data_IF_312390417400
#
_entry.id   IF_312390417400
#
_cell.length_a   1.000
_cell.length_b   1.000
_cell.length_c   1.000
_cell.angle_alpha   90.00
_cell.angle_beta   90.00
_cell.angle_gamma   90.00
#
_symmetry.space_group_name_H-M   'P 1'
#
loop_
_entity.id
_entity.type
_entity.pdbx_description
1 polymer ?
#
# COMPACT_ATOMS: atom_id res chain seq x y z
N UNK A 1 12.35 57.53 -11.75
CA UNK A 1 12.68 55.94 -11.90
C UNK A 1 12.21 55.21 -11.49
N UNK A 2 11.72 54.50 -12.46
CA UNK A 2 10.14 53.37 -12.74
C UNK A 2 10.94 51.95 -12.07
N UNK A 3 11.32 51.47 -11.10
CA UNK A 3 11.62 50.51 -10.73
C UNK A 3 10.76 49.44 -11.09
N UNK A 4 11.35 48.10 -12.13
CA UNK A 4 10.25 46.76 -12.53
C UNK A 4 10.65 45.50 -11.69
N UNK A 5 9.54 45.10 -11.44
CA UNK A 5 9.74 44.21 -10.47
C UNK A 5 9.36 43.47 -11.18
N UNK A 6 10.51 42.48 -11.22
CA UNK A 6 10.28 41.27 -12.14
C UNK A 6 10.03 40.20 -11.23
N UNK A 7 8.35 39.68 -11.32
CA UNK A 7 8.09 38.92 -10.40
C UNK A 7 9.11 36.88 -11.33
N UNK A 8 9.68 36.90 -10.83
CA UNK A 8 10.39 35.25 -11.10
C UNK A 8 8.67 34.35 -10.91
N UNK A 9 8.01 33.91 -11.91
CA UNK A 9 7.51 32.92 -12.25
C UNK A 9 7.98 31.50 -11.68
N UNK A 10 8.21 31.06 -10.60
CA UNK A 10 8.66 29.17 -10.38
C UNK A 10 7.83 28.79 -11.09
N UNK A 11 8.05 28.57 -12.56
CA UNK A 11 7.23 26.89 -12.92
C UNK A 11 7.14 25.87 -11.83
N UNK A 12 5.96 25.22 -11.37
CA UNK A 12 6.12 23.98 -10.63
C UNK A 12 6.23 22.79 -11.79
N UNK A 13 7.84 22.69 -11.58
CA UNK A 13 8.42 21.09 -12.69
C UNK A 13 7.18 20.51 -12.25
N UNK A 14 6.55 20.08 -13.16
CA UNK A 14 4.73 18.73 -13.45
C UNK A 14 6.21 17.78 -13.05
N UNK A 15 5.98 16.82 -11.94
CA UNK A 15 6.84 15.63 -12.53
C UNK A 15 6.97 14.90 -13.42
N UNK A 16 7.88 14.96 -14.40
CA UNK A 16 7.67 14.14 -15.51
C UNK A 16 7.44 12.67 -15.22
N UNK A 17 6.24 12.60 -15.98
CA UNK A 17 6.42 10.97 -16.39
C UNK A 17 7.43 10.06 -16.33
N UNK A 18 7.44 9.25 -15.07
CA UNK A 18 9.08 8.37 -15.49
C UNK A 18 8.72 7.28 -15.75
N UNK A 19 9.08 6.71 -17.06
CA UNK A 19 9.16 5.45 -17.82
C UNK A 19 8.67 3.97 -16.94
N UNK A 20 9.81 3.99 -15.81
CA UNK A 20 9.49 3.21 -14.87
C UNK A 20 7.92 2.86 -14.14
N UNK A 21 7.54 4.36 -13.63
CA UNK A 21 5.96 4.66 -13.11
C UNK A 21 5.46 3.89 -14.14
N UNK A 22 4.75 4.60 -15.24
CA UNK A 22 4.56 4.24 -16.60
C UNK A 22 4.40 2.98 -16.71
N UNK A 23 5.26 1.75 -16.90
CA UNK A 23 5.77 0.84 -16.74
C UNK A 23 4.94 -0.48 -15.62
N UNK A 24 5.12 0.36 -14.26
CA UNK A 24 4.94 -0.17 -13.49
C UNK A 24 3.20 0.02 -13.55
N UNK A 25 2.87 0.89 -13.65
CA UNK A 25 0.82 1.14 -13.95
C UNK A 25 0.43 0.51 -14.91
N UNK A 26 1.10 0.41 -16.33
CA UNK A 26 0.86 -0.93 -17.15
C UNK A 26 0.59 -2.43 -16.74
N UNK A 27 1.86 -2.80 -15.95
CA UNK A 27 1.57 -4.04 -15.44
C UNK A 27 0.38 -4.06 -14.48
N UNK A 28 0.16 -3.11 -13.33
CA UNK A 28 -1.04 -3.15 -12.74
C UNK A 28 -2.51 -3.49 -13.65
N UNK A 29 -2.09 -2.92 -14.69
CA UNK A 29 -3.20 -2.99 -15.47
C UNK A 29 -3.79 -4.23 -16.12
N UNK A 30 -2.38 -4.37 -16.77
CA UNK A 30 -2.65 -6.02 -17.44
C UNK A 30 -3.16 -7.02 -16.15
N UNK A 31 -2.52 -6.87 -15.21
CA UNK A 31 -2.80 -7.34 -13.93
C UNK A 31 -4.52 -7.74 -13.62
N UNK A 32 -4.98 -6.84 -13.70
CA UNK A 32 -6.35 -6.75 -13.63
C UNK A 32 -7.64 -6.69 -14.61
N UNK A 33 -6.94 -6.39 -16.03
CA UNK A 33 -7.28 -7.01 -17.15
C UNK A 33 -7.53 -9.09 -17.57
N UNK A 34 -6.21 -9.38 -17.00
CA UNK A 34 -6.03 -10.69 -16.56
C UNK A 34 -6.82 -11.72 -15.51
N UNK A 35 -7.23 -10.97 -14.64
CA UNK A 35 -7.96 -11.08 -13.57
C UNK A 35 -9.82 -11.45 -13.98
N UNK A 36 -10.10 -10.31 -15.10
CA UNK A 36 -11.35 -10.11 -15.76
C UNK A 36 -11.16 -11.50 -16.78
N UNK A 37 -10.44 -11.56 -17.23
CA UNK A 37 -10.56 -12.28 -18.37
C UNK A 37 -10.42 -13.66 -18.21
N UNK A 38 -9.36 -14.26 -17.27
CA UNK A 38 -9.14 -15.29 -17.16
C UNK A 38 -9.55 -16.00 -15.34
N UNK A 39 -10.32 -15.13 -14.65
CA UNK A 39 -10.09 -15.09 -13.43
C UNK A 39 -9.14 -14.82 -12.20
N UNK A 40 -9.61 -14.39 -11.37
CA UNK A 40 -8.49 -14.21 -10.01
C UNK A 40 -7.36 -15.15 -9.88
N UNK A 41 -7.71 -16.25 -9.41
CA UNK A 41 -6.49 -17.00 -9.56
C UNK A 41 -5.47 -17.14 -10.52
N UNK A 42 -5.51 -17.36 -11.69
CA UNK A 42 -4.54 -17.54 -13.04
C UNK A 42 -3.88 -16.39 -13.06
N UNK A 43 -4.67 -15.13 -12.70
CA UNK A 43 -4.06 -13.79 -12.93
C UNK A 43 -2.93 -13.90 -11.58
N UNK A 44 -3.24 -13.91 -10.56
CA UNK A 44 -2.22 -13.44 -9.08
C UNK A 44 -1.74 -14.74 -9.24
N UNK A 45 -1.43 -16.47 -9.74
CA UNK A 45 -0.40 -16.74 -9.89
C UNK A 45 0.91 -16.19 -10.66
N UNK A 46 0.32 -16.09 -11.96
CA UNK A 46 1.29 -15.17 -13.22
C UNK A 46 1.90 -13.87 -13.24
N UNK A 47 1.25 -12.99 -12.02
CA UNK A 47 2.10 -11.85 -11.77
C UNK A 47 2.64 -11.71 -10.32
N UNK A 48 2.17 -12.56 -9.48
CA UNK A 48 2.69 -12.69 -8.22
C UNK A 48 4.28 -13.02 -8.08
N UNK A 49 5.68 -12.61 -7.41
CA UNK A 49 6.81 -13.24 -7.47
C UNK A 49 6.61 -14.47 -6.68
N UNK A 50 7.77 -15.42 -6.64
CA UNK A 50 8.17 -16.99 -6.01
C UNK A 50 7.46 -16.58 -4.66
N UNK A 51 8.74 -15.45 -3.63
CA UNK A 51 8.01 -15.28 -2.53
C UNK A 51 6.82 -14.33 -2.67
N UNK A 52 5.91 -13.36 -3.18
CA UNK A 52 5.01 -12.75 -3.06
C UNK A 52 4.47 -13.01 -2.00
N UNK A 53 3.93 -12.26 -1.43
CA UNK A 53 3.11 -12.13 0.26
C UNK A 53 1.20 -12.25 -0.72
N UNK A 54 0.80 -12.67 0.27
CA UNK A 54 -0.64 -11.83 0.06
C UNK A 54 -1.20 -12.63 1.36
N UNK A 55 -2.62 -11.78 1.93
CA UNK A 55 -3.38 -12.22 3.29
C UNK A 55 -4.68 -12.59 2.79
N UNK A 56 -4.34 -13.65 3.76
CA UNK A 56 -5.70 -14.83 3.16
C UNK A 56 -5.90 -15.63 4.82
N UNK A 57 -6.42 -14.53 5.87
CA UNK A 57 -6.16 -13.57 6.20
C UNK A 57 -5.25 -13.30 6.60
N UNK A 58 -4.12 -14.48 6.56
CA UNK A 58 -2.72 -14.53 7.66
C UNK A 58 -1.94 -14.28 6.31
N UNK A 59 -1.07 -13.77 6.54
CA UNK A 59 0.08 -13.52 5.19
C UNK A 59 0.55 -14.74 4.81
N UNK A 60 1.06 -15.32 3.58
CA UNK A 60 1.22 -16.63 2.59
C UNK A 60 1.95 -16.31 1.75
N UNK A 61 2.61 -17.51 1.26
CA UNK A 61 3.77 -16.76 -0.27
C UNK A 61 2.35 -17.58 -0.43
N UNK A 62 2.16 -16.47 -1.46
CA UNK A 62 0.90 -17.27 -2.46
C UNK A 62 1.42 -18.54 -3.68
N UNK A 63 2.22 -17.98 -4.19
CA UNK A 63 2.29 -19.34 -5.33
C UNK A 63 2.01 -20.91 -4.28
N UNK A 64 2.92 -20.87 -3.38
CA UNK A 64 2.94 -21.99 -2.24
C UNK A 64 1.72 -22.05 -1.68
N UNK A 65 1.03 -21.69 -1.10
CA UNK A 65 -0.37 -21.51 -0.83
C UNK A 65 -1.20 -22.19 -1.93
N UNK A 66 -1.11 -21.72 -2.78
CA UNK A 66 -1.95 -22.06 -3.98
C UNK A 66 -1.92 -23.64 -4.92
N UNK A 67 -0.42 -23.77 -4.62
CA UNK A 67 0.37 -24.90 -5.15
C UNK A 67 -0.51 -26.50 -5.14
N UNK A 68 -1.12 -26.53 -3.99
CA UNK A 68 -2.03 -27.82 -3.94
C UNK A 68 -3.18 -27.12 -3.84
N UNK A 69 -4.10 -25.96 -3.92
CA UNK A 69 -5.49 -25.90 -4.11
C UNK A 69 -5.86 -26.49 -5.57
N UNK A 70 -6.95 -27.07 -5.55
CA UNK A 70 -7.52 -27.49 -6.43
C UNK A 70 -8.22 -25.98 -7.43
N UNK A 71 -8.03 -25.72 -8.98
CA UNK A 71 -8.58 -24.92 -9.54
C UNK A 71 -10.22 -24.30 -9.26
N UNK A 72 -10.77 -23.50 -9.40
CA UNK A 72 -12.19 -23.26 -9.09
C UNK A 72 -12.94 -23.69 -10.39
N UNK A 73 -14.09 -24.69 -9.65
CA UNK A 73 -14.78 -25.31 -10.93
C UNK A 73 -15.38 -24.59 -12.14
N UNK A 74 -15.52 -23.06 -11.65
CA UNK A 74 -16.06 -21.65 -12.32
C UNK A 74 -14.73 -20.89 -11.82
N UNK A 75 -13.84 -20.89 -12.75
CA UNK A 75 -12.93 -19.58 -12.34
C UNK A 75 -13.44 -18.22 -12.59
N UNK A 76 -14.51 -17.83 -13.17
CA UNK A 76 -15.55 -16.67 -13.45
C UNK A 76 -16.66 -16.96 -12.70
N UNK A 77 -16.80 -17.31 -11.68
CA UNK A 77 -17.96 -17.04 -10.95
C UNK A 77 -17.81 -15.86 -10.08
N UNK A 78 -16.61 -14.94 -9.81
CA UNK A 78 -16.38 -13.87 -9.61
C UNK A 78 -15.62 -13.38 -10.31
N UNK A 79 -16.42 -11.32 -10.81
CA UNK A 79 -15.10 -11.18 -11.56
C UNK A 79 -14.45 -9.62 -10.19
N UNK A 80 -12.92 -9.89 -10.09
CA UNK A 80 -12.36 -8.82 -9.41
C UNK A 80 -11.65 -8.07 -10.48
N UNK A 81 -12.39 -6.96 -10.64
CA UNK A 81 -11.61 -5.58 -11.12
C UNK A 81 -11.25 -4.75 -10.40
N UNK A 82 -9.65 -4.01 -10.59
CA UNK A 82 -9.59 -2.54 -9.68
C UNK A 82 -8.49 -2.05 -11.26
N UNK A 83 -8.47 -0.55 -10.43
CA UNK A 83 -7.57 0.34 -11.04
C UNK A 83 -6.89 1.04 -10.37
N UNK A 84 -5.43 1.45 -10.80
CA UNK A 84 -4.45 2.19 -10.09
C UNK A 84 -4.82 3.67 -10.04
N UNK A 85 -4.95 4.03 -8.82
CA UNK A 85 -4.97 5.79 -9.02
C UNK A 85 -3.88 6.00 -8.12
N UNK A 86 -3.30 5.64 -7.67
CA UNK A 86 -2.03 6.09 -7.09
C UNK A 86 -0.81 5.46 -6.75
N UNK A 87 0.22 5.70 -6.71
CA UNK A 87 1.16 5.31 -6.48
C UNK A 87 2.77 5.84 -6.85
N UNK A 88 4.12 4.87 -6.30
CA UNK A 88 5.29 5.36 -6.36
C UNK A 88 6.07 4.22 -7.00
N UNK A 89 7.18 4.56 -7.60
CA UNK A 89 8.85 3.78 -7.94
C UNK A 89 10.01 4.73 -7.05
N UNK A 90 10.46 3.62 -6.53
CA UNK A 90 11.75 3.49 -6.16
C UNK A 90 12.56 4.64 -7.25
N UNK A 91 13.86 5.53 -7.21
CA UNK A 91 14.63 5.97 -8.48
C UNK A 91 15.11 4.60 -8.83
N UNK A 92 15.16 3.97 -8.30
CA UNK A 92 16.25 2.93 -9.76
C UNK A 92 15.52 1.81 -9.98
N UNK A 93 14.13 2.19 -10.07
CA UNK A 93 13.07 1.13 -11.08
C UNK A 93 12.96 0.20 -10.77
N UNK A 94 13.07 -0.43 -9.33
CA UNK A 94 13.27 -2.03 -9.47
C UNK A 94 12.23 -2.13 -8.18
N UNK A 95 11.82 -1.38 -7.34
CA UNK A 95 10.96 -1.07 -6.42
C UNK A 95 9.41 -0.20 -6.69
N UNK A 96 8.35 -0.41 -6.29
CA UNK A 96 6.77 0.37 -6.21
C UNK A 96 5.81 -0.30 -5.40
N UNK A 97 4.45 0.80 -5.92
CA UNK A 97 3.68 0.13 -5.07
C UNK A 97 2.37 1.21 -5.79
N UNK A 98 1.30 0.33 -5.62
CA UNK A 98 0.27 1.14 -6.88
C UNK A 98 -1.11 0.77 -5.70
N UNK A 99 -2.33 1.24 -5.56
CA UNK A 99 -3.20 1.53 -4.91
C UNK A 99 -4.33 1.55 -5.27
N UNK A 100 -5.62 1.26 -5.30
CA UNK A 100 -6.87 2.55 -6.01
C UNK A 100 -7.95 1.13 -5.79
N UNK A 101 -9.26 1.56 -6.06
CA UNK A 101 -10.35 0.91 -5.88
C UNK A 101 -10.55 -0.30 -6.45
N UNK A 102 -11.09 -1.12 -6.03
CA UNK A 102 -11.94 -2.49 -6.07
C UNK A 102 -13.02 -2.81 -6.70
N UNK A 103 -13.65 -3.83 -7.61
CA UNK A 103 -15.15 -3.80 -7.21
C UNK A 103 -15.42 -5.94 -7.11
N UNK A 104 -15.88 -6.56 -6.56
CA UNK A 104 -16.13 -7.85 -6.64
C UNK A 104 -17.33 -8.21 -6.88
N UNK A 105 -17.51 -8.46 -7.91
CA UNK A 105 -18.96 -9.07 -8.84
C UNK A 105 -19.23 -10.32 -8.22
N UNK A 106 -20.02 -10.94 -7.95
CA UNK A 106 -20.87 -12.31 -8.04
C UNK A 106 -21.44 -12.45 -9.33
N UNK A 107 -21.23 -13.15 -10.50
CA UNK A 107 -21.55 -13.41 -11.93
C UNK A 107 -23.00 -14.15 -11.75
N UNK A 108 -23.79 -14.33 -10.58
CA UNK A 108 -24.76 -15.45 -10.60
C UNK A 108 -25.87 -14.19 -9.99
N UNK A 109 -25.28 -13.37 -9.80
CA UNK A 109 -26.41 -12.17 -9.54
C UNK A 109 -27.00 -12.59 -8.30
N UNK A 110 -26.30 -13.52 -7.38
CA UNK A 110 -27.48 -14.13 -6.08
C UNK A 110 -26.81 -13.37 -4.66
N UNK A 111 -25.33 -12.49 -4.86
CA UNK A 111 -24.46 -11.68 -3.73
C UNK A 111 -24.52 -9.95 -4.61
N UNK A 112 -24.48 -8.94 -3.52
CA UNK A 112 -24.30 -7.86 -3.93
C UNK A 112 -22.64 -7.66 -4.23
N UNK A 113 -22.52 -6.88 -5.25
CA UNK A 113 -20.93 -6.08 -5.43
C UNK A 113 -20.66 -5.87 -4.40
N UNK A 114 -19.21 -6.12 -3.70
CA UNK A 114 -18.31 -5.49 -2.64
C UNK A 114 -17.32 -4.85 -3.26
N UNK A 115 -16.74 -3.72 -1.86
CA UNK A 115 -16.37 -2.84 -2.77
C UNK A 115 -14.84 -2.92 -2.10
N UNK A 116 -13.71 -2.37 -2.11
CA UNK A 116 -12.53 -1.94 -1.52
C UNK A 116 -11.63 -1.49 -2.10
N UNK A 117 -10.50 -1.51 -1.55
CA UNK A 117 -9.22 -0.60 -2.08
C UNK A 117 -8.31 -1.43 -1.63
N UNK A 118 -7.21 -2.04 -2.96
CA UNK A 118 -6.28 -2.79 -3.01
C UNK A 118 -4.97 -2.27 -2.62
N UNK A 119 -3.87 -2.75 -2.49
CA UNK A 119 -2.33 -2.15 -2.13
C UNK A 119 -1.51 -3.00 -2.52
N UNK A 120 -1.00 -2.98 -3.51
CA UNK A 120 0.43 -4.12 -4.33
C UNK A 120 1.54 -3.14 -3.98
N UNK A 121 2.56 -3.77 -3.47
CA UNK A 121 4.03 -3.72 -3.72
C UNK A 121 4.38 -4.66 -4.75
N UNK A 122 5.52 -3.76 -5.58
CA UNK A 122 6.00 -4.63 -7.12
C UNK A 122 7.29 -4.74 -6.84
N UNK A 123 8.20 -5.73 -7.38
CA UNK A 123 9.73 -5.38 -7.75
C UNK A 123 9.89 -5.65 -9.08
N UNK A 124 11.03 -5.14 -9.30
CA UNK A 124 11.28 -6.25 -10.82
C UNK A 124 12.41 -7.38 -10.57
N UNK A 125 11.60 -8.72 -11.12
CA UNK A 125 12.56 -9.87 -10.98
C UNK A 125 13.04 -9.72 -12.58
N UNK A 126 14.41 -10.28 -12.68
CA UNK A 126 14.82 -10.10 -14.13
C UNK A 126 13.62 -9.40 -15.45
N UNK A 127 13.99 -7.83 -14.71
CA UNK A 127 13.55 -6.90 -15.62
C UNK A 127 11.78 -6.83 -15.81
N UNK A 128 11.23 -7.63 -15.33
CA UNK A 128 9.75 -7.87 -14.97
C UNK A 128 9.27 -7.50 -13.91
N UNK A 129 8.06 -6.67 -13.73
CA UNK A 129 7.22 -6.69 -12.35
C UNK A 129 6.46 -7.75 -12.03
N UNK A 130 6.88 -7.65 -10.50
CA UNK A 130 6.13 -9.12 -10.12
C UNK A 130 5.36 -8.63 -8.97
N UNK A 131 4.32 -9.06 -8.31
CA UNK A 131 3.48 -8.62 -6.86
C UNK A 131 4.59 -9.21 -5.62
N UNK A 132 5.50 -8.26 -4.98
CA UNK A 132 5.73 -8.61 -3.85
C UNK A 132 4.80 -9.09 -2.10
N UNK A 133 4.11 -7.81 -2.65
CA UNK A 133 2.82 -7.71 -1.25
C UNK A 133 1.60 -7.20 -1.99
N UNK A 134 0.48 -8.10 -1.89
CA UNK A 134 -0.98 -7.71 -2.18
C UNK A 134 -1.81 -7.79 -0.84
N UNK A 135 -2.32 -6.49 -0.46
CA UNK A 135 -2.76 -6.91 0.49
C UNK A 135 -4.46 -5.89 0.23
N UNK A 136 -6.21 -5.73 0.51
CA UNK A 136 -6.99 -5.61 0.58
C UNK A 136 -7.78 -5.43 1.79
N UNK A 137 -8.50 -3.89 1.73
CA UNK A 137 -9.52 -3.90 2.66
C UNK A 137 -10.76 -3.26 1.98
N UNK A 138 -12.09 -3.58 2.73
CA UNK A 138 -13.60 -3.03 2.31
C UNK A 138 -13.97 -1.91 2.51
N UNK A 139 -14.57 -1.37 1.18
CA UNK A 139 -15.60 -0.35 1.23
C UNK A 139 -16.77 -0.21 2.18
N UNK A 140 -17.66 0.64 2.54
CA UNK A 140 -18.80 0.40 2.61
C UNK A 140 -19.64 0.60 0.90
N UNK A 141 -19.11 1.63 -0.18
CA UNK A 141 -19.39 1.83 -1.38
C UNK A 141 -17.95 1.65 -2.41
N UNK A 142 -18.83 1.61 -3.90
CA UNK A 142 -17.46 2.03 -4.38
C UNK A 142 -16.55 3.55 -4.02
N UNK A 143 -15.95 3.45 -5.16
CA UNK A 143 -14.86 4.75 -4.99
C UNK A 143 -15.57 5.87 -5.78
N UNK A 144 -16.07 7.26 -5.08
CA UNK A 144 -16.65 8.10 -5.80
C UNK A 144 -15.25 9.33 -6.29
N UNK A 145 -13.94 9.19 -6.06
CA UNK A 145 -12.98 10.02 -6.42
C UNK A 145 -12.88 9.57 -7.76
N UNK A 146 -11.79 10.53 -7.94
CA UNK A 146 -11.53 10.36 -9.91
C UNK A 146 -10.49 9.17 -10.02
N UNK A 147 -10.43 8.60 -11.26
CA UNK A 147 -9.71 7.40 -11.46
C UNK A 147 -8.63 7.56 -12.46
N UNK A 148 -8.15 8.65 -12.38
CA UNK A 148 -6.93 9.37 -13.38
C UNK A 148 -6.03 8.78 -11.89
N UNK A 149 -4.93 8.19 -12.53
CA UNK A 149 -3.75 7.80 -11.66
C UNK A 149 -2.87 9.03 -11.42
N UNK A 150 -2.02 9.33 -10.54
CA UNK A 150 -1.38 10.15 -9.73
C UNK A 150 -0.40 9.63 -9.30
N UNK A 151 0.78 10.32 -9.29
CA UNK A 151 2.01 9.86 -8.69
C UNK A 151 2.48 10.46 -7.70
N UNK A 152 3.38 9.79 -6.33
CA UNK A 152 3.42 10.49 -5.29
C UNK A 152 4.53 11.48 -5.65
N UNK A 153 4.26 12.60 -4.98
CA UNK A 153 5.51 13.77 -4.88
C UNK A 153 7.26 12.84 -5.12
N UNK A 154 7.44 13.04 -5.39
CA UNK A 154 8.96 13.08 -5.68
C UNK A 154 10.14 13.49 -4.21
N UNK A 155 10.38 13.03 -3.74
CA UNK A 155 11.42 13.35 -2.56
C UNK A 155 13.05 13.05 -2.82
N UNK A 156 14.03 13.44 -2.06
CA UNK A 156 15.27 13.81 -2.15
C UNK A 156 16.02 12.70 -2.46
N UNK A 157 17.10 12.85 -3.02
CA UNK A 157 18.00 11.99 -3.57
C UNK A 157 18.66 10.84 -2.10
N UNK A 158 18.47 9.47 -2.80
CA UNK A 158 19.06 8.23 -1.75
C UNK A 158 20.02 8.35 -1.01
N UNK A 159 20.24 7.98 0.04
CA UNK A 159 21.34 7.70 1.29
C UNK A 159 22.43 6.65 0.11
N UNK A 160 23.34 6.54 0.58
CA UNK A 160 24.68 5.16 0.14
C UNK A 160 24.52 4.22 0.52
N UNK A 161 24.35 3.23 -0.02
CA UNK A 161 24.24 1.66 0.20
C UNK A 161 23.86 0.78 0.26
N UNK A 162 23.34 -0.60 0.28
CA UNK A 162 22.09 -1.36 0.11
C UNK A 162 21.82 -2.02 1.47
N UNK A 163 23.06 -2.58 2.40
CA UNK A 163 22.77 -3.35 3.39
C UNK A 163 22.33 -2.54 4.84
N UNK A 164 23.33 -1.31 5.12
CA UNK A 164 22.28 -0.08 6.29
C UNK A 164 21.20 0.14 5.97
N UNK A 165 20.68 0.12 4.56
CA UNK A 165 19.31 0.87 4.22
C UNK A 165 18.33 0.18 4.89
N UNK A 166 17.99 -1.46 4.71
CA UNK A 166 17.27 -2.42 4.85
C UNK A 166 17.03 -2.84 6.57
N UNK A 167 18.22 -2.16 7.14
CA UNK A 167 18.25 -2.26 9.05
C UNK A 167 17.66 -1.23 9.14
N UNK A 168 18.31 0.29 8.62
CA UNK A 168 17.80 1.49 8.81
C UNK A 168 15.96 1.55 8.89
N UNK A 169 15.60 0.85 7.76
CA UNK A 169 14.29 0.76 7.43
C UNK A 169 13.96 -0.10 8.70
N UNK A 170 13.77 -1.05 8.83
CA UNK A 170 13.50 -1.99 10.26
C UNK A 170 13.48 -1.09 11.09
N UNK A 171 14.72 -0.56 11.72
CA UNK A 171 14.91 0.35 12.81
C UNK A 171 13.39 1.44 13.13
N UNK A 172 13.61 2.13 11.88
CA UNK A 172 12.57 3.51 11.80
C UNK A 172 10.79 2.54 11.79
N UNK A 173 10.71 1.63 11.34
CA UNK A 173 9.41 0.81 11.55
C UNK A 173 9.47 0.29 12.92
N UNK A 174 10.42 -0.44 13.39
CA UNK A 174 10.14 -0.63 15.13
C UNK A 174 10.51 0.67 16.30
N UNK A 175 10.73 1.47 15.76
CA UNK A 175 10.23 3.07 16.54
C UNK A 175 9.04 3.38 16.01
N UNK A 176 8.90 4.12 15.04
CA UNK A 176 7.16 3.98 14.93
C UNK A 176 6.29 2.74 15.73
N UNK A 177 6.52 1.97 15.91
CA UNK A 177 5.49 0.63 16.50
C UNK A 177 5.77 0.75 17.80
N UNK A 178 6.84 1.24 18.33
CA UNK A 178 7.10 1.74 19.80
C UNK A 178 6.80 2.98 20.30
N UNK A 179 6.64 3.93 19.12
CA UNK A 179 6.06 5.00 19.25
C UNK A 179 4.48 5.24 19.66
N UNK A 180 3.78 3.80 18.67
CA UNK A 180 2.20 3.42 18.71
C UNK A 180 1.62 3.37 20.28
N UNK A 181 3.20 2.27 20.52
CA UNK A 181 2.56 2.13 21.70
C UNK A 181 3.03 2.29 23.27
N UNK A 182 3.98 3.27 22.73
CA UNK A 182 4.09 4.09 24.19
C UNK A 182 3.76 5.27 24.59
N UNK A 183 3.45 6.01 23.33
CA UNK A 183 3.15 8.26 23.42
C UNK A 183 1.53 7.43 22.25
N UNK A 184 1.23 6.67 22.21
CA UNK A 184 -0.15 6.41 21.27
C UNK A 184 -0.07 6.93 19.70
N UNK A 185 -0.93 6.44 18.69
CA UNK A 185 -0.77 6.85 17.43
C UNK A 185 -0.74 8.39 16.96
N UNK A 186 -1.89 9.27 17.64
CA UNK A 186 -1.31 10.70 17.29
C UNK A 186 0.02 11.10 17.56
N UNK A 187 0.62 10.52 18.45
CA UNK A 187 2.29 11.26 18.33
C UNK A 187 3.01 10.79 17.34
N UNK A 188 3.09 9.22 17.47
CA UNK A 188 3.65 8.23 15.99
C UNK A 188 3.35 9.00 14.70
N UNK A 189 1.92 9.25 14.61
CA UNK A 189 1.68 9.69 12.96
C UNK A 189 2.14 10.49 12.73
N UNK A 190 2.22 12.13 13.65
CA UNK A 190 2.35 13.14 13.72
C UNK A 190 4.03 13.44 13.41
N UNK A 191 4.89 12.49 13.67
CA UNK A 191 6.34 12.07 13.79
C UNK A 191 6.87 11.87 12.72
N UNK A 192 6.06 10.23 12.31
CA UNK A 192 6.06 9.59 11.00
C UNK A 192 6.00 9.82 9.99
N UNK A 193 4.61 10.28 9.36
CA UNK A 193 4.19 10.30 8.27
C UNK A 193 4.69 11.66 6.90
N UNK A 194 4.43 11.16 6.19
CA UNK A 194 4.49 12.39 4.91
C UNK A 194 2.88 13.32 4.77
N UNK A 195 3.94 13.93 4.10
CA UNK A 195 2.25 15.37 4.02
C UNK A 195 1.34 14.79 3.42
N UNK A 196 1.32 13.54 2.53
CA UNK A 196 0.70 12.83 1.54
C UNK A 196 0.05 11.91 1.87
N UNK A 197 0.33 11.51 2.87
CA UNK A 197 0.27 10.07 3.54
C UNK A 197 -1.23 9.56 3.08
N UNK A 198 -0.88 8.29 3.02
CA UNK A 198 -2.20 7.72 2.54
C UNK A 198 -2.67 6.32 3.66
N UNK A 199 -3.81 6.67 4.53
CA UNK A 199 -4.44 5.65 5.45
C UNK A 199 -5.48 4.93 5.03
N UNK A 200 -5.23 3.59 5.00
CA UNK A 200 -6.51 2.54 4.38
C UNK A 200 -7.11 2.18 5.44
N UNK A 201 -8.19 2.12 5.94
CA UNK A 201 -8.94 0.94 7.17
C UNK A 201 -9.79 0.39 6.42
N UNK A 202 -9.78 -0.53 6.95
CA UNK A 202 -11.30 -1.62 6.79
C UNK A 202 -12.73 -0.71 6.83
N UNK A 203 -13.77 -0.72 6.45
CA UNK A 203 -15.25 -0.52 6.32
C UNK A 203 -14.96 1.34 6.18
N UNK A 204 -14.10 1.91 5.54
CA UNK A 204 -14.15 3.13 4.96
C UNK A 204 -13.10 3.50 4.05
N UNK A 205 -13.97 4.49 3.22
CA UNK A 205 -12.80 5.49 2.01
C UNK A 205 -11.47 5.52 2.87
N UNK A 206 -10.44 5.76 1.59
CA UNK A 206 -8.72 6.34 2.14
C UNK A 206 -9.05 7.47 2.89
N UNK A 207 -8.39 7.74 3.61
CA UNK A 207 -8.00 8.84 4.49
C UNK A 207 -6.73 9.63 4.24
N UNK A 208 -6.94 10.81 3.28
CA UNK A 208 -5.66 11.09 2.68
C UNK A 208 -5.44 12.67 3.46
N UNK A 209 -3.86 12.16 3.59
CA UNK A 209 -2.92 13.28 3.97
C UNK A 209 -2.83 14.11 5.51
N UNK A 210 -1.53 14.07 5.73
CA UNK A 210 -1.48 14.32 7.29
C UNK A 210 -2.25 14.84 8.16
N UNK A 211 -3.09 15.76 7.78
CA UNK A 211 -3.63 16.77 8.59
C UNK A 211 -4.54 16.11 8.87
N UNK A 212 -5.70 15.07 7.83
CA UNK A 212 -6.81 14.66 8.01
C UNK A 212 -6.59 13.42 8.23
N UNK A 213 -5.72 12.79 8.73
CA UNK A 213 -5.40 11.49 9.23
C UNK A 213 -4.79 11.57 11.33
N UNK A 214 -4.08 12.68 10.97
CA UNK A 214 -3.99 13.01 12.31
C UNK A 214 -4.90 13.37 13.05
N UNK A 215 -5.88 14.34 12.41
CA UNK A 215 -7.46 14.60 13.18
C UNK A 215 -8.15 13.40 13.21
N UNK A 216 -8.58 12.32 12.64
CA UNK A 216 -8.82 11.47 12.39
C UNK A 216 -8.51 10.26 13.65
N UNK A 217 -7.27 10.24 13.74
CA UNK A 217 -6.51 9.55 14.78
C UNK A 217 -6.91 10.15 16.12
N UNK A 218 -6.86 11.32 16.25
CA UNK A 218 -7.17 12.45 17.58
C UNK A 218 -8.69 11.89 18.38
N UNK A 219 -9.73 11.31 17.40
CA UNK A 219 -11.02 10.59 17.76
C UNK A 219 -10.68 9.33 17.57
N UNK A 220 -9.94 8.34 17.11
CA UNK A 220 -9.94 7.02 16.87
C UNK A 220 -8.65 6.30 16.59
N UNK A 221 -7.59 5.70 17.49
CA UNK A 221 -7.09 5.22 17.21
C UNK A 221 -7.08 4.14 16.16
N UNK A 222 -5.75 3.82 15.44
CA UNK A 222 -6.09 2.51 14.62
C UNK A 222 -5.34 1.48 14.93
N UNK A 223 -4.26 1.33 15.97
CA UNK A 223 -3.86 0.29 17.00
C UNK A 223 -3.39 0.89 17.89
N UNK A 224 -2.89 -0.41 18.84
CA UNK A 224 -2.73 -0.05 19.82
C UNK A 224 -1.09 -0.78 19.99
N UNK A 225 -0.51 -1.78 19.18
CA UNK A 225 0.50 -2.47 19.18
C UNK A 225 0.63 -3.32 17.99
N UNK A 226 1.95 -2.83 17.46
CA UNK A 226 2.37 -4.04 16.54
C UNK A 226 3.27 -4.43 16.58
N UNK A 227 3.91 -5.62 15.57
CA UNK A 227 4.68 -6.34 15.62
C UNK A 227 5.18 -6.96 14.00
N UNK A 228 6.53 -6.02 13.89
CA UNK A 228 7.35 -6.26 12.04
C UNK A 228 7.51 -7.85 12.09
N UNK A 229 7.26 -8.19 11.02
CA UNK A 229 7.23 -9.80 10.52
C UNK A 229 8.13 -9.87 8.92
N UNK A 230 8.15 -8.50 8.27
CA UNK A 230 9.31 -8.09 7.48
C UNK A 230 8.95 -6.96 6.13
N UNK A 231 10.61 -6.33 5.98
CA UNK A 231 10.83 -5.30 5.32
C UNK A 231 11.48 -5.58 4.14
N UNK A 232 11.37 -4.66 2.93
CA UNK A 232 12.24 -4.98 1.68
C UNK A 232 12.57 -3.50 1.62
N UNK A 233 13.73 -2.94 0.91
CA UNK A 233 13.65 -2.01 -0.05
C UNK A 233 14.57 -2.18 -1.07
N UNK A 234 14.18 -0.45 -2.23
CA UNK A 234 14.72 -0.61 -3.64
C UNK A 234 16.49 -0.55 -3.12
N UNK A 235 16.96 -1.12 -4.63
CA UNK A 235 18.53 -0.80 -4.67
C UNK A 235 18.98 0.65 -4.64
N UNK A 236 18.54 1.76 -4.66
CA UNK A 236 18.56 3.03 -4.44
C UNK A 236 18.39 3.28 -3.27
N UNK A 237 17.80 2.59 -2.56
CA UNK A 237 17.47 3.12 -0.56
C UNK A 237 16.47 4.10 -0.56
N UNK A 238 15.73 4.33 -1.19
CA UNK A 238 14.67 5.60 -1.36
C UNK A 238 13.18 5.32 -0.79
N UNK A 239 12.89 4.07 -1.58
CA UNK A 239 11.96 3.45 -0.90
C UNK A 239 11.65 2.36 -0.44
N UNK A 240 10.79 1.39 0.66
CA UNK A 240 11.04 0.30 1.03
C UNK A 240 9.55 0.20 1.46
N UNK A 241 9.48 -1.06 1.67
CA UNK A 241 8.03 -1.42 2.68
C UNK A 241 8.12 -2.70 3.34
N UNK A 242 7.12 -2.43 4.46
CA UNK A 242 7.29 -3.50 5.53
C UNK A 242 5.45 -4.05 5.58
N UNK A 243 5.39 -5.33 6.15
CA UNK A 243 3.84 -6.28 6.84
C UNK A 243 4.67 -6.69 7.99
N UNK A 244 3.48 -6.24 8.63
CA UNK A 244 3.60 -7.15 10.25
C UNK A 244 2.23 -6.99 10.73
N UNK A 245 2.08 -7.53 12.36
CA UNK A 245 0.83 -7.81 13.04
C UNK A 245 0.76 -6.36 13.69
N UNK A 246 -1.07 -6.71 13.29
CA UNK A 246 -1.17 -5.17 14.78
C UNK A 246 -2.23 -5.79 15.80
N UNK A 247 -2.50 -5.31 16.92
CA UNK A 247 -3.56 -5.74 17.78
C UNK A 247 -4.24 -4.13 18.54
N UNK A 248 -5.13 -4.12 18.38
CA UNK A 248 -5.99 -2.99 19.09
C UNK A 248 -6.94 -3.14 19.70
N UNK A 249 -7.44 -2.61 20.73
CA UNK A 249 -8.54 -2.70 22.19
C UNK A 249 -8.80 -1.94 23.33
N UNK A 250 -7.37 -1.41 23.67
CA UNK A 250 -6.79 -0.59 24.58
C UNK A 250 -8.11 0.42 24.32
N UNK A 251 -9.17 0.56 25.74
CA UNK A 251 -10.43 1.28 25.84
C UNK A 251 -11.44 0.64 24.91
N UNK A 252 -11.79 0.02 24.28
CA UNK A 252 -12.63 -1.10 23.00
C UNK A 252 -13.47 -1.97 23.80
N UNK A 253 -14.71 -2.12 23.89
CA UNK A 253 -15.59 -3.44 24.01
C UNK A 253 -14.87 -4.24 23.45
N UNK A 254 -14.32 -4.31 21.67
CA UNK A 254 -13.91 -5.42 21.36
C UNK A 254 -12.29 -5.55 21.19
N UNK A 255 -11.63 -6.31 21.24
CA UNK A 255 -10.28 -6.62 20.81
C UNK A 255 -10.23 -6.74 18.96
N UNK A 256 -9.22 -6.32 18.70
CA UNK A 256 -9.38 -6.68 16.85
C UNK A 256 -7.78 -6.64 16.84
N UNK A 257 -7.51 -7.74 16.07
CA UNK A 257 -6.19 -8.08 15.17
C UNK A 257 -6.22 -8.21 14.36
N UNK A 258 -5.67 -7.95 13.34
CA UNK A 258 -5.44 -7.62 11.76
C UNK A 258 -3.42 -8.04 11.46
N UNK A 259 -3.40 -7.18 10.08
CA UNK A 259 -1.93 -7.31 9.53
C UNK A 259 -2.05 -5.95 8.90
N UNK A 260 -0.56 -5.09 9.10
CA UNK A 260 -0.77 -4.28 8.51
C UNK A 260 0.26 -4.33 6.87
N UNK A 261 -0.23 -3.16 6.53
CA UNK A 261 1.56 -3.02 4.86
C UNK A 261 1.73 -1.56 5.41
N UNK A 262 3.31 -1.38 5.16
CA UNK A 262 3.52 0.03 5.18
C UNK A 262 4.56 0.01 3.87
N UNK A 263 4.60 1.46 3.32
CA UNK A 263 5.44 2.01 2.32
C UNK A 263 6.20 2.65 2.94
N UNK A 264 7.33 2.96 3.12
CA UNK A 264 8.09 3.94 3.51
C UNK A 264 8.97 4.42 2.08
N UNK A 265 9.18 6.09 2.85
CA UNK A 265 9.99 6.57 1.53
C UNK A 265 10.80 8.14 2.60
N UNK A 266 12.32 7.45 1.94
CA UNK A 266 13.27 8.70 2.26
C UNK A 266 13.05 10.24 1.81
N UNK A 267 12.69 10.95 3.05
CA UNK A 267 12.68 12.86 2.79
C UNK A 267 13.88 13.01 2.17
N UNK A 268 13.84 14.01 1.91
CA UNK A 268 15.14 15.20 1.56
C UNK A 268 15.87 14.99 2.34
N UNK A 269 15.98 15.54 3.85
CA UNK A 269 17.04 14.66 5.05
C UNK A 269 17.11 13.26 5.19
N UNK A 270 16.82 12.34 4.32
CA UNK A 270 17.24 10.89 4.70
C UNK A 270 16.45 10.43 5.30
N UNK A 271 15.78 10.67 6.07
CA UNK A 271 15.09 10.17 7.04
C UNK A 271 13.52 9.50 6.46
N UNK A 272 13.34 7.88 6.74
CA UNK A 272 11.97 7.45 6.58
C UNK A 272 10.85 7.79 7.10
N UNK A 273 10.16 7.78 6.08
CA UNK A 273 8.79 8.89 6.08
C UNK A 273 7.59 7.34 5.72
N UNK A 274 6.71 7.18 6.66
CA UNK A 274 5.48 6.39 5.98
C UNK A 274 4.31 7.60 5.15
N UNK A 275 4.69 6.48 3.76
CA UNK A 275 3.68 7.06 3.05
C UNK A 275 2.62 6.75 2.39
N UNK A 276 2.33 5.27 2.76
CA UNK A 276 1.33 4.67 2.63
C UNK A 276 0.96 3.23 3.61
N UNK A 277 -0.63 3.50 4.51
CA UNK A 277 -0.37 2.12 5.20
C UNK A 277 -2.17 2.11 4.88
N UNK A 278 -1.76 0.46 4.67
CA UNK A 278 -3.36 0.06 4.72
C UNK A 278 -2.96 -1.04 6.23
N UNK A 279 -4.46 -1.10 7.13
CA UNK A 279 -4.76 -2.12 8.11
C UNK A 279 -5.76 -2.97 7.45
N UNK A 280 -5.72 -4.09 7.77
CA UNK A 280 -6.75 -5.65 7.24
C UNK A 280 -7.12 -6.46 8.84
N UNK A 281 -7.94 -6.21 9.10
CA UNK A 281 -8.31 -7.08 10.28
C UNK A 281 -8.60 -8.30 9.99
N UNK A 282 -8.24 -9.06 11.03
CA UNK A 282 -9.08 -10.60 11.04
C UNK A 282 -10.34 -10.38 10.67
N UNK A 283 -11.04 -11.45 10.05
CA UNK A 283 -12.18 -11.36 10.68
C UNK A 283 -12.50 -12.46 11.70
N UNK A 284 -13.59 -11.95 12.84
CA UNK A 284 -13.97 -12.95 13.71
C UNK A 284 -14.21 -14.62 13.43
N UNK A 285 -13.54 -15.01 13.84
CA UNK A 285 -13.85 -16.25 13.56
C UNK A 285 -15.55 -16.91 13.97
N UNK A 286 -16.05 -17.08 12.97
CA UNK A 286 -17.31 -17.50 12.52
C UNK A 286 -17.87 -18.59 14.20
N UNK A 287 -18.59 -18.17 15.10
CA UNK A 287 -19.05 -19.58 16.10
C UNK A 287 -19.32 -20.69 15.72
#
# INVERSE_FOLDING_TARGET
MHHAMFFIFLAAIIPQDRPEMRSLVEAERAFAAASIEKGAREAFTANFADDGIAFQPHPVVYKEAMKNRPLPANPKAFTLDWKPVFGDVSESGDLGYTTGPYSLVDNSGKQPTRYGFYFSVWKKVSGQWQVALDIGIRTPTDYEGGLDFRQAQSWGKTGKSAEPAKNELKQAEEDFLFLVLTKGSVAAYKENIAADCRLHLDGRQPILGKTEIVAFLGVRSTFDKGKLLHAGVSRSNDLGFSYGSYESGKGKPAKENGYFGHVWKRNEGGKWKLVAEILSPIPPENP
#
